data_IF_020794499382
#
_entry.id   IF_020794499382
#
_cell.length_a   1.000
_cell.length_b   1.000
_cell.length_c   1.000
_cell.angle_alpha   90.00
_cell.angle_beta   90.00
_cell.angle_gamma   90.00
#
_symmetry.space_group_name_H-M   'P 1'
#
loop_
_entity.id
_entity.type
_entity.pdbx_description
1 polymer ?
#
# COMPACT_ATOMS: atom_id res chain seq x y z
N UNK A 1 13.28 -2.47 21.48
CA UNK A 1 13.90 -2.48 20.19
C UNK A 1 13.39 -3.13 19.21
N UNK A 2 12.81 -3.45 17.93
CA UNK A 2 12.43 -4.13 17.38
C UNK A 2 13.52 -4.12 15.83
N UNK A 3 14.34 -4.95 15.97
CA UNK A 3 16.03 -5.02 15.13
C UNK A 3 15.51 -6.45 13.93
N UNK A 4 13.75 -6.70 14.08
CA UNK A 4 13.66 -8.07 12.75
C UNK A 4 12.67 -7.50 11.99
N UNK A 5 12.57 -6.16 11.67
CA UNK A 5 12.18 -5.36 10.29
C UNK A 5 13.23 -5.32 9.33
N UNK A 6 12.83 -6.28 8.08
CA UNK A 6 13.85 -6.77 7.20
C UNK A 6 13.41 -5.35 5.92
N UNK A 7 12.16 -5.30 5.67
CA UNK A 7 11.77 -4.54 4.77
C UNK A 7 10.69 -3.12 5.28
N UNK A 8 11.09 -2.48 4.53
CA UNK A 8 10.13 -0.92 5.10
C UNK A 8 9.98 -0.01 3.92
N UNK A 9 8.66 0.24 3.62
CA UNK A 9 8.06 0.80 2.41
C UNK A 9 7.38 1.91 2.91
N UNK A 10 8.20 3.00 2.13
CA UNK A 10 7.26 4.52 2.93
C UNK A 10 6.56 5.09 1.72
N UNK A 11 5.41 5.67 1.94
CA UNK A 11 4.24 6.25 1.17
C UNK A 11 3.43 7.44 1.54
N UNK A 12 2.85 8.26 0.78
CA UNK A 12 2.30 8.84 1.01
C UNK A 12 0.98 9.15 1.51
N UNK A 13 0.11 9.55 2.78
CA UNK A 13 -0.91 10.33 3.08
C UNK A 13 -2.19 9.36 1.83
N UNK A 14 -1.78 9.34 1.15
CA UNK A 14 -2.83 9.28 -0.12
C UNK A 14 -3.04 7.66 -0.39
N UNK A 15 -1.98 6.87 0.12
CA UNK A 15 -2.19 5.19 0.02
C UNK A 15 -2.60 4.65 1.33
N UNK A 16 -3.75 4.07 1.30
CA UNK A 16 -3.94 2.97 2.58
C UNK A 16 -3.37 1.55 2.60
N UNK A 17 -2.31 2.37 3.89
CA UNK A 17 -1.33 1.21 4.24
C UNK A 17 -1.77 -0.20 5.01
N UNK A 18 -3.27 -0.56 5.22
CA UNK A 18 -3.82 -1.44 5.19
C UNK A 18 -4.01 -2.57 3.51
N UNK A 19 -4.15 -1.81 3.09
CA UNK A 19 -4.09 -2.44 1.86
C UNK A 19 -3.06 -2.88 0.89
N UNK A 20 -2.53 -3.70 0.55
CA UNK A 20 -1.42 -4.09 0.20
C UNK A 20 -1.41 -3.67 -1.51
N UNK A 21 -2.38 -3.76 -2.36
CA UNK A 21 -2.37 -3.49 -3.33
C UNK A 21 -1.95 -1.63 -4.06
N UNK A 22 -2.50 -1.41 -2.55
CA UNK A 22 -2.24 0.08 -2.84
C UNK A 22 -0.74 0.54 -2.86
N UNK A 23 -0.29 -0.24 -1.95
CA UNK A 23 0.74 -0.20 -1.49
C UNK A 23 1.96 -0.35 -2.73
N UNK A 24 1.28 -1.78 -3.37
CA UNK A 24 1.96 -2.29 -4.56
C UNK A 24 1.76 -1.38 -5.60
N UNK A 25 1.19 -1.15 -5.72
CA UNK A 25 0.56 0.52 -6.81
C UNK A 25 1.86 1.55 -6.63
N UNK A 26 1.82 1.99 -5.60
CA UNK A 26 2.65 3.15 -4.63
C UNK A 26 3.99 2.71 -5.35
N UNK A 27 4.76 1.61 -5.45
CA UNK A 27 5.95 0.97 -5.42
C UNK A 27 6.10 0.96 -7.48
N UNK A 28 4.82 0.25 -7.98
CA UNK A 28 5.00 0.27 -9.02
C UNK A 28 5.07 1.69 -9.75
N UNK A 29 4.50 2.83 -9.58
CA UNK A 29 4.16 4.00 -9.80
C UNK A 29 4.79 5.18 -9.44
N UNK A 30 5.71 5.02 -8.30
CA UNK A 30 6.27 6.12 -7.62
C UNK A 30 7.89 6.17 -7.65
N UNK A 31 8.09 4.52 -7.49
CA UNK A 31 9.51 4.06 -7.03
C UNK A 31 10.03 4.19 -8.42
N UNK A 32 11.44 4.65 -8.38
CA UNK A 32 12.77 4.07 -9.51
C UNK A 32 13.99 3.68 -8.17
N UNK A 33 14.48 2.41 -9.15
CA UNK A 33 15.44 1.47 -8.16
C UNK A 33 16.60 2.38 -7.94
N UNK A 34 16.97 3.06 -8.84
CA UNK A 34 18.32 3.66 -8.98
C UNK A 34 18.65 4.67 -8.09
N UNK A 35 17.86 5.37 -7.70
CA UNK A 35 17.60 6.68 -6.71
C UNK A 35 16.74 6.38 -5.16
N UNK A 36 15.44 5.24 -5.39
CA UNK A 36 14.61 5.50 -4.36
C UNK A 36 14.97 4.23 -3.52
N UNK A 37 16.05 3.15 -3.58
CA UNK A 37 16.37 2.02 -3.03
C UNK A 37 17.41 2.30 -2.12
N UNK A 38 17.40 1.80 -1.06
CA UNK A 38 18.22 1.92 -0.12
C UNK A 38 18.32 0.63 0.49
N UNK A 39 19.56 -0.19 0.66
CA UNK A 39 20.21 -1.14 0.86
C UNK A 39 20.89 -1.11 2.16
N UNK A 40 20.92 -1.91 3.34
CA UNK A 40 21.44 -2.01 4.59
C UNK A 40 22.03 -3.14 4.38
N UNK A 41 23.48 -3.53 4.24
CA UNK A 41 24.11 -5.13 4.49
C UNK A 41 24.81 -5.22 6.19
N UNK A 42 24.15 -6.38 6.82
CA UNK A 42 24.94 -6.80 7.65
C UNK A 42 24.51 -6.21 8.82
N UNK A 43 23.19 -6.09 9.05
CA UNK A 43 22.32 -5.75 9.84
C UNK A 43 21.64 -6.66 11.04
N UNK A 44 21.43 -5.62 12.35
CA UNK A 44 21.13 -6.97 12.80
C UNK A 44 19.52 -7.27 12.57
N UNK A 45 19.47 -8.80 12.62
CA UNK A 45 18.04 -9.38 11.91
C UNK A 45 17.12 -10.36 12.87
N UNK A 46 16.10 -11.27 12.65
CA UNK A 46 15.73 -11.90 13.37
C UNK A 46 15.76 -13.45 13.01
N UNK A 47 16.41 -14.13 14.16
CA UNK A 47 17.31 -15.70 14.57
C UNK A 47 16.42 -16.55 14.03
N UNK A 48 15.35 -16.02 13.63
CA UNK A 48 14.26 -16.90 13.01
C UNK A 48 13.85 -16.30 11.62
N UNK A 49 15.00 -15.65 10.76
CA UNK A 49 14.39 -15.36 9.35
C UNK A 49 15.68 -16.50 8.61
N UNK A 50 15.31 -17.60 8.15
CA UNK A 50 16.35 -18.17 7.53
C UNK A 50 16.95 -17.76 6.33
N UNK A 51 17.39 -16.85 6.06
CA UNK A 51 17.74 -16.13 5.04
C UNK A 51 18.69 -15.35 5.32
N UNK A 52 18.85 -15.13 6.51
CA UNK A 52 19.53 -14.50 7.64
C UNK A 52 21.32 -15.19 7.85
N UNK A 53 22.58 -14.76 7.91
CA UNK A 53 23.37 -15.71 8.01
C UNK A 53 23.24 -16.40 9.41
N UNK A 54 24.00 -17.34 9.97
CA UNK A 54 24.19 -18.15 11.41
C UNK A 54 24.39 -17.55 12.36
N UNK A 55 24.75 -15.95 12.63
CA UNK A 55 25.20 -15.29 13.36
C UNK A 55 23.73 -14.03 13.67
N UNK A 56 22.70 -14.34 12.79
CA UNK A 56 21.84 -13.31 13.09
C UNK A 56 21.65 -12.16 12.40
N UNK A 57 22.61 -11.53 11.43
CA UNK A 57 22.84 -10.85 10.61
C UNK A 57 22.40 -11.13 9.51
N UNK A 58 21.47 -9.52 8.15
CA UNK A 58 21.02 -9.81 7.34
C UNK A 58 20.93 -8.32 6.54
N UNK A 59 20.64 -8.41 5.46
CA UNK A 59 20.45 -7.47 4.75
C UNK A 59 18.88 -6.84 5.02
N UNK A 60 18.87 -5.32 5.15
CA UNK A 60 17.57 -4.60 5.10
C UNK A 60 17.68 -3.95 3.39
N UNK A 61 16.16 -3.52 3.68
CA UNK A 61 15.86 -3.04 2.27
C UNK A 61 14.88 -1.64 2.77
N UNK A 62 15.04 -0.64 2.14
CA UNK A 62 14.18 0.60 2.38
C UNK A 62 13.54 0.90 0.72
N UNK A 63 12.48 1.13 0.83
CA UNK A 63 11.92 1.37 -0.69
C UNK A 63 11.21 2.88 -0.28
N UNK A 64 11.57 4.24 -0.94
CA UNK A 64 10.86 5.59 -0.88
C UNK A 64 9.68 5.56 -2.18
N UNK A 65 8.64 5.00 -1.91
CA UNK A 65 7.12 5.12 -2.85
C UNK A 65 6.45 6.71 -2.80
N UNK A 66 7.19 7.52 -2.14
CA UNK A 66 6.73 8.61 -2.41
C UNK A 66 6.56 9.83 -3.68
N UNK A 67 5.42 10.39 -3.91
CA UNK A 67 5.80 11.26 -5.16
C UNK A 67 6.81 12.12 -4.71
N UNK A 68 6.63 12.51 -6.17
CA UNK A 68 8.49 13.65 -6.06
C UNK A 68 7.83 15.04 -5.63
N UNK A 69 8.81 15.84 -4.97
CA UNK A 69 8.56 16.53 -4.35
C UNK A 69 7.96 17.78 -5.87
N UNK A 70 7.00 18.32 -4.92
CA UNK A 70 6.49 19.13 -6.04
C UNK A 70 5.75 19.04 -7.45
N UNK A 71 5.35 17.21 -7.68
CA UNK A 71 5.21 16.65 -9.09
C UNK A 71 3.58 15.90 -8.58
N UNK A 72 3.26 15.75 -7.73
CA UNK A 72 1.93 14.85 -6.79
C UNK A 72 0.46 15.05 -7.33
N UNK A 73 0.83 15.94 -8.56
CA UNK A 73 -0.65 16.08 -9.55
C UNK A 73 -0.28 15.06 -10.65
N UNK A 74 0.28 14.49 -10.78
CA UNK A 74 1.13 13.10 -11.97
C UNK A 74 0.47 11.93 -11.26
N UNK A 75 0.75 11.92 -9.93
CA UNK A 75 0.60 11.10 -9.16
C UNK A 75 -0.63 10.56 -8.88
N UNK A 76 -2.06 10.83 -9.32
CA UNK A 76 -3.10 10.67 -8.18
C UNK A 76 -3.60 9.14 -9.00
N UNK A 77 -4.45 8.43 -8.42
CA UNK A 77 -5.37 7.50 -8.56
C UNK A 77 -6.29 7.73 -9.45
N UNK A 78 -6.35 7.37 -10.41
CA UNK A 78 -7.60 8.19 -11.14
C UNK A 78 -9.20 7.48 -10.78
N UNK A 79 -10.35 8.21 -10.83
CA UNK A 79 -11.22 8.25 -9.78
C UNK A 79 -12.42 8.54 -10.76
N UNK A 80 -13.53 7.11 -10.75
CA UNK A 80 -14.68 7.85 -11.71
C UNK A 80 -15.76 8.81 -10.99
N UNK A 81 -16.13 9.45 -11.98
CA UNK A 81 -17.05 10.61 -11.57
C UNK A 81 -18.34 9.64 -10.86
N UNK A 82 -18.71 10.52 -9.39
CA UNK A 82 -19.53 10.32 -8.77
C UNK A 82 -19.66 8.76 -7.74
N UNK A 83 -18.16 8.53 -7.74
CA UNK A 83 -18.00 7.04 -7.46
C UNK A 83 -18.62 7.31 -5.73
N UNK A 84 -18.64 8.38 -4.82
CA UNK A 84 -19.11 8.41 -3.58
C UNK A 84 -20.60 8.88 -3.77
N UNK A 85 -21.34 9.26 -4.90
CA UNK A 85 -22.47 9.54 -4.76
C UNK A 85 -23.56 8.66 -4.57
N UNK A 86 -22.93 7.46 -4.83
CA UNK A 86 -23.97 6.10 -3.97
C UNK A 86 -22.91 5.47 -3.00
N UNK A 87 -23.74 5.33 -1.65
CA UNK A 87 -23.47 3.93 -0.98
C UNK A 87 -23.59 2.78 -1.55
N UNK A 88 -22.79 2.33 -1.92
CA UNK A 88 -22.56 0.48 -2.46
C UNK A 88 -23.30 0.00 -1.40
N UNK A 89 -23.03 -0.11 -0.22
CA UNK A 89 -23.23 -0.70 0.86
C UNK A 89 -24.45 -0.89 1.27
N UNK A 90 -25.29 -0.15 1.50
CA UNK A 90 -26.82 0.45 1.38
C UNK A 90 -27.51 -0.33 0.15
N UNK A 91 -27.20 0.08 -1.05
CA UNK A 91 -27.83 -0.44 -2.49
C UNK A 91 -27.68 -1.86 -2.94
N UNK A 92 -26.61 -2.66 -2.14
CA UNK A 92 -26.48 -3.78 -2.25
C UNK A 92 -26.95 -4.32 -1.54
N UNK A 93 -27.15 -4.10 -0.26
CA UNK A 93 -27.55 -5.03 0.83
C UNK A 93 -28.95 -5.22 1.00
N UNK A 94 -29.20 -6.81 0.69
CA UNK A 94 -30.78 -7.29 -0.18
C UNK A 94 -31.72 -6.69 1.18
N UNK A 95 -31.56 -6.25 2.19
CA UNK A 95 -32.41 -6.40 3.39
C UNK A 95 -32.96 -4.71 3.02
N UNK A 96 -32.25 -3.68 2.44
CA UNK A 96 -32.05 -2.57 2.38
C UNK A 96 -34.08 -2.13 1.54
N UNK A 97 -34.46 -1.27 1.69
CA UNK A 97 -36.10 -0.32 1.28
C UNK A 97 -35.44 -0.13 -0.74
N UNK A 98 -33.87 0.42 -0.39
CA UNK A 98 -33.03 0.86 -2.00
C UNK A 98 -32.94 -0.21 -2.72
N UNK A 99 -32.13 -1.59 -2.54
CA UNK A 99 -32.23 -2.95 -2.97
C UNK A 99 -33.55 -3.68 -3.45
N UNK A 100 -34.32 -3.58 -2.85
CA UNK A 100 -35.83 -3.94 -3.03
C UNK A 100 -36.96 -3.13 -4.28
N UNK A 101 -36.43 -1.90 -3.92
CA UNK A 101 -37.08 -0.72 -5.50
C UNK A 101 -36.35 -1.11 -6.43
N UNK A 102 -34.73 -1.11 -6.51
CA UNK A 102 -33.95 -1.27 -7.72
C UNK A 102 -33.81 -2.88 -8.63
N UNK A 103 -33.82 -3.79 -7.37
CA UNK A 103 -33.97 -4.82 -8.22
C UNK A 103 -35.15 -6.14 -8.25
N UNK A 104 -36.41 -5.79 -6.83
CA UNK A 104 -37.06 -6.53 -7.27
C UNK A 104 -38.71 -5.61 -7.76
N UNK A 105 -38.52 -4.39 -8.35
CA UNK A 105 -39.59 -3.57 -9.19
C UNK A 105 -40.93 -3.42 -8.44
N UNK A 106 -40.60 -3.33 -6.66
CA UNK A 106 -41.93 -2.62 -6.11
C UNK A 106 -41.42 -1.65 -5.23
#
# INVERSE_FOLDING_TARGET
MHYDIKLVTVVDEDIDIDSPDQIEWAVATRFQADRDLVVMNRALGSKLDPSGDSRGLSSKMGLDATAYLGDKDHFYVSKTLGENIVDLRKVLNPDTHLFKKMYKGT
#
